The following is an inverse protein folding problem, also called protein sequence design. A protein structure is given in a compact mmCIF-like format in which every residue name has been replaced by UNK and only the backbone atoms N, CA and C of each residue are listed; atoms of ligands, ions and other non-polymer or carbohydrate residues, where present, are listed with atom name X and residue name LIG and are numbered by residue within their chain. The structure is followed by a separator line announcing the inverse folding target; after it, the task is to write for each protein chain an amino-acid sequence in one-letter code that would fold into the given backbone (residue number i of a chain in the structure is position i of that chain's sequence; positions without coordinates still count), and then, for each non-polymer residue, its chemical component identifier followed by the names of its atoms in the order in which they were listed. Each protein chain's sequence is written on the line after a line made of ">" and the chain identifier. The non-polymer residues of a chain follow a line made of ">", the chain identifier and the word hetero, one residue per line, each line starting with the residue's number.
data_IF_262333413735
#
_entry.id   IF_262333413735
#
_cell.length_a   1.000
_cell.length_b   1.000
_cell.length_c   1.000
_cell.angle_alpha   90.00
_cell.angle_beta   90.00
_cell.angle_gamma   90.00
#
_symmetry.space_group_name_H-M   'P 1'
#
loop_
_entity.id
_entity.type
_entity.pdbx_description
1 polymer ?
#
# COMPACT_ATOMS: atom_id res chain seq x y z
N UNK A 1 8.54 -19.29 -18.75
CA UNK A 1 8.73 -18.14 -17.98
C UNK A 1 8.35 -18.37 -16.82
N UNK A 2 8.69 -17.82 -15.18
CA UNK A 2 8.42 -18.17 -14.07
C UNK A 2 9.02 -17.04 -13.31
N UNK A 3 7.64 -16.61 -12.44
CA UNK A 3 7.73 -15.05 -11.48
C UNK A 3 7.35 -15.89 -10.55
N UNK A 4 8.10 -15.94 -9.16
CA UNK A 4 7.60 -16.50 -7.37
C UNK A 4 7.89 -15.13 -6.85
N UNK A 5 7.81 -14.02 -6.73
CA UNK A 5 8.23 -13.00 -6.36
C UNK A 5 9.74 -12.57 -6.39
N UNK A 6 9.89 -11.67 -5.71
CA UNK A 6 11.40 -10.77 -5.99
C UNK A 6 12.30 -10.98 -4.06
N UNK A 7 13.30 -11.05 -4.09
CA UNK A 7 14.60 -10.34 -3.25
C UNK A 7 14.65 -9.33 -2.87
N UNK A 8 14.40 -8.47 -2.11
CA UNK A 8 15.23 -7.26 -1.50
C UNK A 8 16.64 -7.72 -1.70
N UNK A 9 17.80 -6.24 -2.36
CA UNK A 9 19.01 -6.01 -2.41
C UNK A 9 19.40 -5.97 -1.26
N UNK A 10 19.69 -6.55 0.00
CA UNK A 10 19.70 -5.58 1.37
C UNK A 10 21.26 -6.53 1.83
N UNK A 11 21.95 -7.51 0.90
CA UNK A 11 22.72 -8.62 1.60
C UNK A 11 24.41 -7.54 1.87
N UNK A 12 24.20 -6.63 0.26
CA UNK A 12 25.29 -5.50 1.23
C UNK A 12 25.29 -4.68 2.13
N UNK A 13 24.35 -4.75 2.76
CA UNK A 13 24.02 -4.33 4.60
C UNK A 13 24.44 -4.76 5.58
N UNK A 14 24.99 -6.59 4.77
CA UNK A 14 24.84 -7.27 6.47
C UNK A 14 26.13 -7.07 7.08
N UNK A 15 27.20 -6.19 7.02
CA UNK A 15 27.97 -5.48 7.70
C UNK A 15 28.12 -4.26 8.29
N UNK A 16 27.38 -3.42 7.78
CA UNK A 16 27.02 -1.62 7.80
C UNK A 16 26.49 -1.75 9.70
N UNK A 17 25.27 -2.34 9.85
CA UNK A 17 25.76 -2.36 11.40
C UNK A 17 23.87 -1.51 10.64
N UNK A 18 23.25 -1.72 9.83
CA UNK A 18 21.94 -1.62 9.70
C UNK A 18 20.90 -2.46 10.03
N UNK A 19 19.76 -2.09 10.52
CA UNK A 19 18.52 -2.73 10.97
C UNK A 19 17.93 -3.70 10.09
N UNK A 20 18.25 -4.62 9.49
CA UNK A 20 17.19 -5.54 8.34
C UNK A 20 16.09 -6.50 8.80
N UNK A 21 15.22 -6.15 8.80
CA UNK A 21 13.75 -7.18 9.16
C UNK A 21 13.18 -7.80 8.05
N UNK A 22 12.71 -9.37 8.01
CA UNK A 22 12.24 -9.87 6.67
C UNK A 22 12.92 -9.68 5.64
N UNK A 23 13.67 -9.20 5.23
CA UNK A 23 14.80 -8.72 3.88
C UNK A 23 14.51 -7.13 3.64
N UNK A 24 14.06 -6.39 4.35
CA UNK A 24 13.76 -4.89 4.24
C UNK A 24 14.83 -3.88 5.54
N UNK A 25 15.47 -2.73 5.00
CA UNK A 25 15.93 -2.10 5.55
C UNK A 25 14.98 -1.29 6.45
N UNK A 26 14.58 -1.47 7.88
CA UNK A 26 14.02 -0.62 8.96
C UNK A 26 14.86 0.86 9.09
N UNK A 27 12.74 1.57 8.54
CA UNK A 27 12.97 2.70 8.68
C UNK A 27 11.82 3.00 9.49
N UNK A 28 12.11 4.46 10.27
CA UNK A 28 10.94 5.30 11.49
C UNK A 28 9.87 5.76 10.11
N UNK A 29 9.29 6.51 10.80
CA UNK A 29 8.06 7.27 9.96
C UNK A 29 8.37 8.44 9.26
N UNK A 30 9.53 8.59 9.41
CA UNK A 30 10.19 9.80 8.56
C UNK A 30 10.93 9.03 6.88
N UNK A 31 10.96 7.87 6.83
CA UNK A 31 11.59 6.92 6.16
C UNK A 31 13.55 7.21 6.44
N UNK A 32 13.30 7.11 7.67
CA UNK A 32 15.14 7.37 7.90
C UNK A 32 15.60 6.33 8.94
N UNK A 33 16.55 5.84 8.60
CA UNK A 33 17.40 3.96 9.50
C UNK A 33 17.69 5.19 10.45
N UNK A 34 16.84 4.83 11.73
CA UNK A 34 17.39 4.81 12.81
C UNK A 34 19.01 5.34 13.35
N UNK A 35 19.09 6.61 13.70
CA UNK A 35 20.62 7.23 13.99
C UNK A 35 21.83 7.13 13.33
N UNK A 36 21.24 7.22 12.04
CA UNK A 36 21.84 6.73 11.03
C UNK A 36 22.85 7.79 9.20
N UNK A 37 21.50 8.57 9.71
CA UNK A 37 21.34 10.64 8.75
C UNK A 37 21.41 9.20 6.96
N UNK A 38 20.38 8.53 6.86
CA UNK A 38 20.52 7.41 5.93
C UNK A 38 18.90 7.21 5.63
N UNK A 39 18.43 7.05 4.41
CA UNK A 39 17.06 7.16 3.98
C UNK A 39 16.97 5.61 3.10
N UNK A 40 15.63 5.07 3.31
CA UNK A 40 15.03 3.74 2.39
C UNK A 40 14.10 4.41 1.73
N UNK A 41 13.76 4.02 0.47
CA UNK A 41 12.44 4.17 -0.06
C UNK A 41 11.99 2.78 -0.99
N UNK A 42 11.11 2.44 -1.41
CA UNK A 42 10.64 1.30 -2.48
C UNK A 42 10.62 0.15 -1.89
N UNK A 43 11.14 -1.28 -2.75
CA UNK A 43 10.78 -2.46 -2.10
C UNK A 43 11.68 -3.07 -1.02
N UNK A 44 12.79 -2.05 -0.61
CA UNK A 44 13.51 -2.41 0.40
C UNK A 44 13.11 -1.71 1.46
N UNK A 45 12.71 -0.59 1.61
CA UNK A 45 12.31 -0.01 2.70
C UNK A 45 11.37 -1.09 3.59
N UNK A 46 11.54 -1.15 4.80
CA UNK A 46 10.57 -1.80 6.09
C UNK A 46 9.84 -0.50 6.96
N UNK A 47 8.59 0.20 6.51
CA UNK A 47 8.17 0.96 7.15
C UNK A 47 7.19 0.78 7.95
N UNK A 48 7.01 1.71 9.41
CA UNK A 48 5.57 1.72 9.54
C UNK A 48 4.49 2.28 8.99
N UNK A 49 3.41 1.42 8.30
CA UNK A 49 2.35 1.20 7.30
C UNK A 49 1.34 2.31 8.47
N UNK A 50 0.95 3.34 7.35
CA UNK A 50 -0.03 4.23 8.01
C UNK A 50 -1.60 3.64 8.28
N UNK A 51 -1.58 2.47 7.73
CA UNK A 51 -3.28 1.71 7.42
C UNK A 51 -3.29 0.81 8.99
N UNK A 52 -2.21 0.10 8.37
CA UNK A 52 -2.01 -1.42 9.03
C UNK A 52 -1.41 -0.75 10.58
N UNK A 53 -0.47 0.23 10.56
CA UNK A 53 0.05 0.38 11.36
C UNK A 53 0.98 -0.84 12.40
N UNK A 54 1.82 -1.19 11.54
CA UNK A 54 2.12 -2.78 11.52
C UNK A 54 3.75 -2.19 10.26
N UNK A 55 4.60 -2.70 10.71
CA UNK A 55 6.02 -2.59 9.88
C UNK A 55 5.87 -3.56 8.78
N UNK A 56 5.71 -2.59 7.73
CA UNK A 56 5.63 -3.87 6.28
C UNK A 56 6.75 -3.47 5.37
N UNK A 57 6.60 -3.65 4.09
CA UNK A 57 7.54 -3.96 2.73
C UNK A 57 6.27 -3.84 2.22
N UNK A 58 6.67 -3.10 0.59
CA UNK A 58 5.55 -3.23 -0.34
C UNK A 58 6.03 -3.11 -1.58
N UNK A 59 5.75 -4.09 -2.48
CA UNK A 59 6.29 -3.94 -3.85
C UNK A 59 5.73 -3.21 -5.00
N UNK A 60 4.94 -1.63 -4.42
CA UNK A 60 3.91 -1.40 -5.26
C UNK A 60 4.85 0.03 -6.01
N UNK A 61 4.30 0.50 -7.33
CA UNK A 61 5.00 1.54 -7.84
C UNK A 61 4.73 2.87 -7.20
N UNK A 62 3.26 2.98 -6.74
CA UNK A 62 3.22 4.02 -6.32
C UNK A 62 3.66 4.63 -4.67
N UNK A 63 3.89 3.23 -4.10
CA UNK A 63 5.13 3.52 -2.46
C UNK A 63 6.15 4.07 -3.22
N UNK A 64 6.62 2.94 -4.10
CA UNK A 64 8.35 3.65 -4.37
C UNK A 64 8.29 5.18 -4.90
N UNK A 65 7.31 5.77 -5.57
CA UNK A 65 7.04 7.20 -5.99
C UNK A 65 6.76 8.27 -4.80
N UNK A 66 5.94 7.56 -3.68
CA UNK A 66 5.92 8.09 -2.90
C UNK A 66 6.65 8.61 -1.96
N UNK A 67 7.45 7.30 -1.32
CA UNK A 67 8.35 6.95 -0.83
C UNK A 67 9.54 7.72 -0.67
N UNK A 68 10.24 7.44 -2.34
CA UNK A 68 11.25 8.58 -2.59
C UNK A 68 11.24 10.00 -2.71
N UNK A 69 9.77 10.26 -2.86
CA UNK A 69 9.26 11.79 -2.94
C UNK A 69 9.92 12.40 -1.62
N UNK A 70 9.09 11.72 -0.44
CA UNK A 70 8.98 11.99 1.28
C UNK A 70 10.56 12.09 1.75
N UNK A 71 11.32 10.85 1.37
CA UNK A 71 12.68 10.26 1.65
C UNK A 71 13.76 11.78 1.20
N UNK A 72 13.47 12.20 -0.06
CA UNK A 72 14.16 13.28 -0.44
C UNK A 72 13.67 14.88 0.25
N UNK A 73 12.55 15.13 0.25
CA UNK A 73 12.12 16.18 1.39
C UNK A 73 12.65 16.10 2.86
N UNK A 74 12.66 14.82 3.31
CA UNK A 74 13.08 14.65 4.52
C UNK A 74 15.04 14.68 4.75
N UNK A 75 15.17 14.32 3.76
CA UNK A 75 16.92 14.34 3.53
C UNK A 75 16.89 15.90 3.44
N UNK A 76 16.50 16.58 2.71
CA UNK A 76 16.49 18.24 2.52
C UNK A 76 15.57 18.57 3.69
N UNK A 77 15.66 18.46 5.29
CA UNK A 77 15.07 18.76 6.56
C UNK A 77 14.04 18.98 6.70
N UNK A 78 13.43 18.60 5.94
CA UNK A 78 11.53 18.58 6.04
C UNK A 78 11.00 17.69 7.43
N UNK A 79 11.87 16.85 7.41
CA UNK A 79 11.26 16.24 9.08
C UNK A 79 10.04 15.78 8.92
N UNK A 80 9.13 15.17 7.92
CA UNK A 80 8.07 14.76 7.74
C UNK A 80 7.38 13.32 7.95
N UNK A 81 6.27 12.83 8.58
CA UNK A 81 6.03 11.72 8.35
C UNK A 81 5.60 11.10 6.81
N UNK A 82 5.74 9.99 6.67
CA UNK A 82 5.16 9.71 5.98
C UNK A 82 3.85 8.65 6.13
N UNK A 83 3.03 9.60 5.34
CA UNK A 83 1.25 8.85 5.83
C UNK A 83 0.30 8.89 4.25
N UNK A 84 1.42 7.95 3.17
CA UNK A 84 0.61 7.77 2.34
C UNK A 84 -0.01 6.36 2.29
N UNK A 85 -1.07 6.69 1.65
CA UNK A 85 -1.73 4.93 1.61
C UNK A 85 -1.21 4.39 0.17
N UNK A 86 -0.63 3.57 0.04
CA UNK A 86 -0.22 3.00 -1.18
C UNK A 86 -1.18 2.40 -1.61
N UNK A 87 -1.66 2.58 -2.92
CA UNK A 87 -2.15 1.81 -4.36
C UNK A 87 -1.60 0.72 -4.58
N UNK A 88 -2.01 -0.52 -5.06
CA UNK A 88 -1.71 -1.61 -6.13
C UNK A 88 -2.89 -1.52 -7.11
N UNK A 89 -2.22 -1.25 -8.10
CA UNK A 89 -3.10 -2.49 -9.56
C UNK A 89 -2.67 -3.10 -10.40
N UNK A 90 -3.39 -3.84 -11.08
CA UNK A 90 -2.79 -4.85 -11.99
C UNK A 90 -4.36 -4.85 -13.61
N UNK A 91 -3.62 -4.95 -14.59
CA UNK A 91 -4.15 -4.92 -15.55
C UNK A 91 -4.36 -6.46 -16.40
N UNK A 92 -5.53 -6.85 -16.55
CA UNK A 92 -4.85 -8.35 -16.97
C UNK A 92 -6.19 -8.67 -18.31
N UNK A 93 -5.66 -8.12 -19.28
CA UNK A 93 -6.48 -8.30 -20.70
C UNK A 93 -7.82 -6.89 -20.69
N UNK A 94 -9.24 -6.99 -20.23
CA UNK A 94 -9.88 -6.00 -20.21
C UNK A 94 -9.85 -6.14 -18.84
N UNK A 95 -9.47 -6.90 -17.54
CA UNK A 95 -9.75 -6.46 -16.48
C UNK A 95 -8.74 -5.91 -15.64
N UNK A 96 -8.98 -4.38 -15.33
CA UNK A 96 -8.47 -3.80 -13.81
C UNK A 96 -8.35 -4.36 -12.67
N UNK A 97 -7.83 -4.09 -12.57
CA UNK A 97 -8.31 -4.82 -10.51
C UNK A 97 -7.44 -3.47 -9.73
N UNK A 98 -7.45 -2.88 -8.74
CA UNK A 98 -7.08 -1.82 -7.95
C UNK A 98 -7.09 -2.64 -6.90
N UNK A 99 -6.02 -2.59 -5.46
CA UNK A 99 -5.81 -3.09 -4.27
C UNK A 99 -5.41 -1.68 -3.57
N UNK A 100 -6.54 -1.81 -2.51
CA UNK A 100 -6.16 -0.37 -1.19
C UNK A 100 -6.34 -1.03 0.60
N UNK A 101 -5.42 -0.76 0.62
CA UNK A 101 -5.29 -0.84 2.26
C UNK A 101 -5.21 -2.30 2.55
N UNK A 102 -5.70 -3.20 3.49
CA UNK A 102 -4.99 -4.22 4.39
C UNK A 102 -6.65 -5.33 4.02
N UNK A 103 -6.10 -6.47 2.98
CA UNK A 103 -6.90 -6.93 2.22
C UNK A 103 -6.57 -8.82 3.15
N UNK A 104 -5.55 -8.89 3.61
CA UNK A 104 -5.17 -9.64 4.21
C UNK A 104 -5.40 -10.22 5.36
N UNK A 105 -5.95 -9.43 6.79
CA UNK A 105 -6.30 -9.54 7.89
C UNK A 105 -7.25 -9.29 8.24
N UNK A 106 -8.43 -9.09 7.19
CA UNK A 106 -9.81 -8.90 7.22
C UNK A 106 -10.82 -10.18 8.01
N UNK A 107 -11.52 -9.64 8.44
CA UNK A 107 -12.69 -10.25 9.18
C UNK A 107 -14.00 -11.15 8.26
N UNK A 108 -14.35 -9.73 7.32
CA UNK A 108 -15.51 -10.08 6.86
C UNK A 108 -15.20 -9.16 5.11
N UNK A 109 -15.95 -9.60 4.44
CA UNK A 109 -15.30 -8.93 2.91
C UNK A 109 -17.41 -8.53 2.25
N UNK A 110 -17.59 -7.46 1.64
CA UNK A 110 -18.68 -7.48 1.18
C UNK A 110 -18.54 -6.86 -0.25
N UNK A 111 -19.29 -7.75 -1.15
CA UNK A 111 -18.87 -7.19 -2.65
C UNK A 111 -20.02 -5.92 -2.59
N UNK A 112 -19.86 -5.16 -3.48
CA UNK A 112 -20.89 -4.32 -4.71
C UNK A 112 -20.82 -3.95 -5.94
N UNK A 113 -22.02 -3.99 -6.65
CA UNK A 113 -21.62 -4.70 -7.90
C UNK A 113 -22.10 -5.48 -8.44
N UNK A 114 -20.85 -5.78 -10.17
CA UNK A 114 -21.74 -7.27 -10.48
C UNK A 114 -20.35 -7.86 -10.76
N UNK A 115 -20.70 -9.50 -10.37
CA UNK A 115 -19.54 -9.85 -10.51
C UNK A 115 -19.65 -10.84 -11.73
N UNK A 116 -20.66 -10.60 -12.99
CA UNK A 116 -20.78 -11.48 -14.03
C UNK A 116 -19.30 -11.93 -14.89
N UNK A 117 -18.76 -12.99 -14.75
CA UNK A 117 -17.84 -13.47 -15.45
C UNK A 117 -17.45 -12.87 -16.88
N UNK A 118 -18.14 -12.50 -17.44
CA UNK A 118 -17.99 -12.45 -18.86
C UNK A 118 -18.32 -10.66 -18.26
N UNK A 119 -18.34 -9.66 -17.18
CA UNK A 119 -18.69 -8.09 -17.74
C UNK A 119 -18.30 -8.00 -16.35
N UNK A 120 -17.26 -8.08 -15.58
CA UNK A 120 -17.12 -7.69 -13.90
C UNK A 120 -16.89 -6.40 -13.78
N UNK A 121 -18.09 -5.79 -12.79
CA UNK A 121 -17.82 -5.14 -12.22
C UNK A 121 -18.24 -4.38 -10.74
N UNK A 122 -16.98 -4.65 -10.12
CA UNK A 122 -17.63 -4.40 -8.64
C UNK A 122 -16.63 -3.52 -7.60
N UNK A 123 -16.89 -3.37 -6.06
CA UNK A 123 -16.25 -2.80 -5.00
C UNK A 123 -16.41 -4.61 -4.06
N UNK A 124 -15.19 -4.99 -3.68
CA UNK A 124 -15.43 -6.03 -2.60
C UNK A 124 -14.23 -4.96 -1.49
N UNK A 125 -15.48 -4.60 -0.05
CA UNK A 125 -14.99 -4.14 0.62
C UNK A 125 -14.66 -5.20 2.08
N UNK A 126 -13.00 -5.08 2.06
CA UNK A 126 -12.51 -6.05 3.58
C UNK A 126 -12.57 -4.93 4.78
N UNK A 127 -13.21 -5.84 5.96
CA UNK A 127 -13.68 -5.05 6.76
C UNK A 127 -12.94 -5.75 7.89
N UNK A 128 -12.28 -5.21 9.23
CA UNK A 128 -11.46 -5.41 10.51
C UNK A 128 -12.42 -4.95 11.45
N UNK A 129 -12.70 -5.81 12.52
CA UNK A 129 -13.57 -5.67 13.77
C UNK A 129 -14.40 -4.05 13.00
N UNK A 130 -15.18 -4.70 12.23
CA UNK A 130 -16.65 -3.54 11.90
C UNK A 130 -15.81 -2.32 11.10
N UNK A 131 -14.68 -2.11 10.95
CA UNK A 131 -14.05 -1.26 10.05
C UNK A 131 -13.29 -1.10 8.84
N UNK A 132 -13.26 -0.55 7.68
CA UNK A 132 -13.22 -0.78 6.31
C UNK A 132 -11.52 -0.46 6.84
N UNK A 133 -10.85 -1.84 6.35
CA UNK A 133 -9.63 -1.90 6.45
C UNK A 133 -8.85 -1.74 5.57
N UNK A 134 -9.55 -2.22 3.90
CA UNK A 134 -9.10 -2.74 2.72
C UNK A 134 -10.27 -2.29 1.61
N UNK A 135 -9.74 -2.37 0.26
CA UNK A 135 -10.71 -2.44 -0.57
C UNK A 135 -9.97 -3.34 -1.94
N UNK A 136 -10.92 -3.84 -2.54
CA UNK A 136 -10.62 -4.43 -4.12
C UNK A 136 -11.22 -4.13 -4.86
N UNK A 137 -11.13 -3.13 -5.81
CA UNK A 137 -11.99 -2.76 -7.20
C UNK A 137 -11.81 -3.44 -8.37
N UNK A 138 -12.81 -4.08 -9.12
CA UNK A 138 -12.91 -4.48 -10.29
C UNK A 138 -13.34 -3.72 -12.10
N UNK A 139 -12.58 -3.25 -12.71
CA UNK A 139 -13.39 -2.44 -13.49
C UNK A 139 -14.13 -1.24 -13.38
N UNK A 140 -13.52 -0.24 -12.22
CA UNK A 140 -13.91 0.92 -12.16
C UNK A 140 -13.97 1.71 -13.79
N UNK A 141 -15.38 2.06 -14.19
CA UNK A 141 -15.34 3.04 -14.91
C UNK A 141 -13.91 4.28 -15.15
N UNK A 142 -13.60 4.49 -15.67
CA UNK A 142 -12.23 5.11 -16.07
C UNK A 142 -12.54 6.76 -15.06
N UNK A 143 -13.95 7.15 -15.87
CA UNK A 143 -14.25 8.12 -15.58
C UNK A 143 -14.06 8.24 -14.17
N UNK A 144 -14.64 7.37 -13.03
CA UNK A 144 -15.22 7.22 -11.72
C UNK A 144 -13.80 6.83 -10.59
N UNK A 145 -13.14 6.26 -11.62
CA UNK A 145 -11.79 5.36 -11.01
C UNK A 145 -11.01 6.32 -9.91
N UNK A 146 -10.88 7.63 -10.17
CA UNK A 146 -9.67 8.60 -9.18
C UNK A 146 -10.42 8.69 -8.47
N UNK A 147 -12.03 9.69 -8.25
CA UNK A 147 -12.88 9.94 -7.90
C UNK A 147 -13.36 8.63 -6.32
N UNK A 148 -13.46 7.49 -6.95
CA UNK A 148 -13.86 5.92 -6.01
C UNK A 148 -12.51 5.53 -5.80
N UNK A 149 -11.53 5.70 -5.55
CA UNK A 149 -10.81 5.29 -5.14
C UNK A 149 -9.76 6.32 -3.99
N UNK A 150 -10.11 7.42 -4.42
CA UNK A 150 -9.81 8.65 -3.24
C UNK A 150 -11.19 8.35 -2.25
N UNK A 151 -12.29 8.00 -2.38
CA UNK A 151 -13.73 7.51 -1.19
C UNK A 151 -12.77 6.53 -0.88
N UNK A 152 -12.78 5.39 -1.42
CA UNK A 152 -12.26 4.15 -0.45
C UNK A 152 -10.91 4.89 0.39
N UNK A 153 -10.06 5.19 -0.03
CA UNK A 153 -8.96 5.75 0.91
C UNK A 153 -8.87 5.94 1.93
N UNK A 154 -10.38 7.52 2.18
CA UNK A 154 -11.00 8.24 2.93
C UNK A 154 -11.56 7.17 3.85
N UNK A 155 -12.32 6.27 3.32
CA UNK A 155 -12.90 5.46 4.30
C UNK A 155 -12.34 4.33 5.02
N UNK A 156 -11.21 3.92 4.53
CA UNK A 156 -9.84 3.50 5.20
C UNK A 156 -9.15 4.00 6.37
N UNK A 157 -8.91 5.59 6.27
CA UNK A 157 -8.33 6.06 6.67
C UNK A 157 -8.83 6.59 7.93
N UNK A 158 -10.08 6.75 7.57
CA UNK A 158 -11.32 7.38 8.83
C UNK A 158 -11.69 6.06 9.26
N UNK A 159 -11.37 4.54 9.05
CA UNK A 159 -11.97 3.60 9.64
C UNK A 159 -13.40 3.41 9.45
N UNK A 160 -14.22 4.24 8.51
CA UNK A 160 -15.37 4.02 8.33
C UNK A 160 -15.95 3.19 7.04
N UNK A 161 -17.24 2.58 7.20
CA UNK A 161 -17.72 2.09 6.17
C UNK A 161 -18.60 2.69 4.85
N UNK A 162 -18.15 2.83 3.44
CA UNK A 162 -19.39 3.52 3.13
C UNK A 162 -20.86 3.18 3.35
N UNK A 163 -21.61 4.37 3.43
CA UNK A 163 -22.68 4.10 3.27
C UNK A 163 -23.60 3.32 2.01
N UNK A 164 -24.14 2.43 1.60
CA UNK A 164 -25.43 2.13 0.82
C UNK A 164 -25.89 3.23 -0.22
N UNK A 165 -25.26 3.28 -1.35
CA UNK A 165 -26.08 4.63 -2.27
C UNK A 165 -27.11 3.15 -2.68
#
# INVERSE_FOLDING_TARGET
>A
MVGVGAEPNTQWLASSGFSIDRGGLIVNLRLETPGKDVWAAGDIARFPDPVTKQPRRLEHWDNALAQGKQAGRNMAGAGEPYLHQSAFFSDIFDITINVLGDTENADSVKVRGDMDPASPHFTALYAKASRLAGAVTVNLNTADRAPELDDLQRHIRERTIPAAV
#
